data_IF_918210389583
#
_entry.id   IF_918210389583
#
_cell.length_a   1.000
_cell.length_b   1.000
_cell.length_c   1.000
_cell.angle_alpha   90.00
_cell.angle_beta   90.00
_cell.angle_gamma   90.00
#
_symmetry.space_group_name_H-M   'P 1'
#
loop_
_entity.id
_entity.type
_entity.pdbx_description
1 polymer ?
#
# COMPACT_ATOMS: atom_id res chain seq x y z
N UNK A 1 -20.15 3.32 16.29
CA UNK A 1 -19.15 3.76 16.98
C UNK A 1 -18.14 5.16 16.72
N UNK A 2 -18.17 6.30 17.02
CA UNK A 2 -17.04 7.59 16.94
C UNK A 2 -15.56 6.66 17.69
N UNK A 3 -14.59 6.87 16.93
CA UNK A 3 -13.56 6.72 17.68
C UNK A 3 -12.99 7.70 18.74
N UNK A 4 -12.46 7.27 19.95
CA UNK A 4 -11.81 8.05 20.97
C UNK A 4 -10.68 8.87 20.73
N UNK A 5 -10.88 10.19 21.25
CA UNK A 5 -9.73 11.36 20.94
C UNK A 5 -8.45 10.63 20.54
N UNK A 6 -8.29 9.40 21.67
CA UNK A 6 -6.94 8.99 21.74
C UNK A 6 -6.41 7.81 20.35
N UNK A 7 -7.83 7.34 20.26
CA UNK A 7 -7.57 6.50 18.74
C UNK A 7 -8.14 7.36 17.43
N UNK A 8 -8.55 8.97 17.69
CA UNK A 8 -8.04 9.35 16.49
C UNK A 8 -6.55 9.83 16.58
N UNK A 9 -6.18 10.17 17.23
CA UNK A 9 -4.87 10.47 16.94
C UNK A 9 -3.60 9.31 16.90
N UNK A 10 -3.83 8.40 16.80
CA UNK A 10 -3.06 7.06 16.39
C UNK A 10 -3.71 6.78 15.07
N UNK A 11 -4.51 7.29 14.43
CA UNK A 11 -5.13 6.94 13.06
C UNK A 11 -4.27 8.04 12.53
N UNK A 12 -4.72 9.41 13.32
CA UNK A 12 -3.82 10.56 12.25
C UNK A 12 -2.88 9.87 11.93
N UNK A 13 -1.73 10.00 12.97
CA UNK A 13 -0.70 9.32 12.90
C UNK A 13 -0.12 8.14 11.53
N UNK A 14 -0.99 7.23 11.37
CA UNK A 14 -1.23 6.22 10.49
C UNK A 14 -1.36 6.74 9.40
N UNK A 15 -2.44 7.25 9.19
CA UNK A 15 -3.06 8.03 7.44
C UNK A 15 -2.04 8.67 7.07
N UNK A 16 -1.10 9.68 8.13
CA UNK A 16 -0.31 10.53 7.62
C UNK A 16 1.45 9.83 7.07
N UNK A 17 1.84 8.77 8.15
CA UNK A 17 2.89 8.43 7.70
C UNK A 17 2.55 7.34 6.28
N UNK A 18 1.12 6.78 6.60
CA UNK A 18 0.67 5.38 5.40
C UNK A 18 1.15 6.73 3.69
N UNK A 19 0.14 7.91 3.63
CA UNK A 19 0.84 8.28 2.17
C UNK A 19 1.14 9.68 1.91
N UNK A 20 2.43 9.87 3.15
CA UNK A 20 3.88 10.37 2.66
C UNK A 20 4.33 9.79 2.08
N UNK A 21 6.02 10.62 1.93
CA UNK A 21 6.79 10.13 1.12
C UNK A 21 7.25 9.00 2.01
N UNK A 22 8.13 7.96 1.84
CA UNK A 22 8.85 6.98 2.43
C UNK A 22 9.53 7.06 3.89
N UNK A 23 10.62 7.74 2.88
CA UNK A 23 11.80 8.19 3.62
C UNK A 23 11.88 8.78 5.21
N UNK A 24 10.57 10.07 4.82
CA UNK A 24 10.57 10.73 5.64
C UNK A 24 9.73 10.27 6.55
N UNK A 25 8.78 9.45 6.44
CA UNK A 25 7.34 8.25 7.29
C UNK A 25 8.48 6.84 7.88
N UNK A 26 9.33 6.59 7.25
CA UNK A 26 10.34 6.16 8.23
C UNK A 26 11.21 6.54 9.02
N UNK A 27 11.69 7.54 8.75
CA UNK A 27 12.19 8.38 9.65
C UNK A 27 11.15 9.20 10.98
N UNK A 28 9.99 9.11 10.67
CA UNK A 28 9.22 9.90 12.24
C UNK A 28 8.28 8.38 12.89
N UNK A 29 8.50 7.11 11.98
CA UNK A 29 8.17 5.84 12.40
C UNK A 29 9.63 5.33 13.60
N UNK A 30 10.80 5.44 13.59
CA UNK A 30 11.65 5.05 14.05
C UNK A 30 11.84 6.13 15.23
N UNK A 31 11.62 6.97 15.07
CA UNK A 31 11.81 8.31 16.22
C UNK A 31 10.61 8.08 17.44
N UNK A 32 9.36 7.81 16.76
CA UNK A 32 8.42 7.55 17.44
C UNK A 32 8.29 6.66 18.62
N UNK A 33 8.83 5.19 17.92
CA UNK A 33 8.78 4.10 18.67
C UNK A 33 10.50 3.76 19.61
N UNK A 34 11.49 4.96 19.12
CA UNK A 34 12.29 4.51 19.17
C UNK A 34 13.60 3.34 19.48
N UNK A 35 14.90 3.19 19.93
CA UNK A 35 15.39 2.19 19.45
C UNK A 35 15.53 0.84 19.95
N UNK A 36 14.16 0.59 20.98
CA UNK A 36 14.54 -0.04 22.36
C UNK A 36 13.65 -1.58 21.81
N UNK A 37 13.06 -1.26 20.68
CA UNK A 37 12.71 -3.07 20.06
C UNK A 37 12.18 -2.75 18.74
N UNK A 38 12.53 -3.83 18.12
CA UNK A 38 12.20 -4.01 16.43
C UNK A 38 10.69 -3.64 16.28
N UNK A 39 10.70 -2.89 15.08
CA UNK A 39 9.20 -2.55 14.74
C UNK A 39 8.64 -3.52 13.71
N UNK A 40 7.33 -3.64 14.08
CA UNK A 40 6.73 -4.03 12.71
C UNK A 40 5.33 -3.77 12.71
N UNK A 41 5.36 -3.63 10.81
CA UNK A 41 4.14 -3.26 10.16
C UNK A 41 3.53 -4.56 9.60
N UNK A 42 2.51 -4.41 9.93
CA UNK A 42 1.46 -5.25 8.94
C UNK A 42 0.55 -4.40 8.04
N UNK A 43 0.36 -4.60 6.74
CA UNK A 43 -0.25 -4.37 5.35
C UNK A 43 -0.82 -5.34 4.88
N UNK A 44 -2.15 -4.67 4.49
CA UNK A 44 -3.14 -5.52 3.65
C UNK A 44 -3.60 -4.77 2.62
N UNK A 45 -4.02 -5.47 1.46
CA UNK A 45 -4.66 -4.43 0.54
C UNK A 45 -5.89 -4.11 0.59
N UNK A 46 -6.37 -4.20 1.66
CA UNK A 46 -8.10 -3.33 1.68
C UNK A 46 -7.36 -2.07 2.50
N UNK A 47 -6.20 -1.37 2.73
CA UNK A 47 -5.85 -0.40 3.23
C UNK A 47 -6.12 0.58 1.76
N UNK A 48 -6.39 0.33 0.38
CA UNK A 48 -6.48 0.57 -0.79
C UNK A 48 -7.98 1.11 -0.67
N UNK A 49 -8.51 0.62 0.09
CA UNK A 49 -10.23 0.65 -0.02
C UNK A 49 -10.65 1.58 1.22
N UNK A 50 -9.84 1.97 1.88
CA UNK A 50 -9.61 2.94 2.79
C UNK A 50 -8.72 4.26 3.06
N UNK A 51 -8.55 4.24 1.26
CA UNK A 51 -7.81 5.86 1.03
C UNK A 51 -8.90 7.27 1.45
N UNK A 52 -9.80 6.86 1.54
CA UNK A 52 -11.22 8.05 2.14
C UNK A 52 -10.77 8.56 3.38
N UNK A 53 -10.86 7.22 3.82
CA UNK A 53 -10.90 7.43 5.78
C UNK A 53 -9.58 8.07 6.28
N UNK A 54 -7.93 7.57 5.22
CA UNK A 54 -6.66 8.38 5.41
C UNK A 54 -6.78 9.45 5.31
N UNK A 55 -7.59 10.01 4.10
CA UNK A 55 -7.56 11.64 3.77
C UNK A 55 -8.30 12.38 5.09
N UNK A 56 -9.68 11.99 5.77
CA UNK A 56 -10.14 12.34 6.88
C UNK A 56 -9.70 12.02 8.35
N UNK A 57 -8.43 11.58 8.48
CA UNK A 57 -7.73 11.24 9.56
C UNK A 57 -6.40 12.15 9.53
N UNK A 58 -6.40 12.79 7.56
CA UNK A 58 -5.16 13.83 7.90
C UNK A 58 -3.90 13.25 6.70
N UNK A 59 -3.92 12.25 6.35
CA UNK A 59 -3.32 11.62 4.88
C UNK A 59 -3.34 12.31 4.17
N UNK A 60 -2.27 12.07 3.39
CA UNK A 60 -1.89 12.80 1.89
C UNK A 60 -2.77 12.63 0.59
N UNK A 61 -3.61 13.37 0.05
CA UNK A 61 -4.36 12.55 -1.18
C UNK A 61 -3.66 11.47 -1.72
N UNK A 62 -3.70 10.49 -2.48
CA UNK A 62 -3.30 9.35 -3.49
C UNK A 62 -4.07 8.91 -4.08
N UNK A 63 -4.27 9.45 -5.38
CA UNK A 63 -5.01 8.88 -6.38
C UNK A 63 -4.45 7.35 -7.20
N UNK A 64 -5.47 6.65 -6.89
CA UNK A 64 -5.45 5.28 -7.91
C UNK A 64 -6.33 5.09 -8.71
N UNK A 65 -5.67 4.53 -9.76
CA UNK A 65 -7.02 3.90 -10.61
C UNK A 65 -7.13 2.40 -10.06
N UNK A 66 -8.73 2.48 -10.20
CA UNK A 66 -9.47 1.05 -10.30
C UNK A 66 -10.18 0.72 -11.12
N UNK A 67 -10.54 -0.35 -10.97
CA UNK A 67 -11.48 -1.28 -12.35
C UNK A 67 -11.90 -2.75 -11.28
N UNK A 68 -12.92 -3.16 -11.42
CA UNK A 68 -13.68 -4.32 -11.30
C UNK A 68 -13.86 -5.42 -12.87
N UNK A 69 -13.41 -6.13 -12.53
CA UNK A 69 -13.30 -6.57 -13.97
C UNK A 69 -13.61 -8.58 -13.52
N UNK A 70 -14.13 -9.62 -13.87
CA UNK A 70 -14.88 -10.88 -13.93
C UNK A 70 -13.61 -11.51 -13.51
N UNK A 71 -13.33 -12.29 -12.34
CA UNK A 71 -12.33 -13.40 -12.48
C UNK A 71 -12.46 -14.33 -12.86
N UNK A 72 -11.72 -14.55 -14.27
CA UNK A 72 -11.44 -16.38 -14.51
C UNK A 72 -10.78 -17.44 -13.35
N UNK A 73 -10.77 -18.61 -13.85
CA UNK A 73 -10.25 -19.59 -13.20
C UNK A 73 -8.99 -19.17 -12.92
N UNK A 74 -8.14 -18.82 -13.96
CA UNK A 74 -6.56 -18.76 -13.79
C UNK A 74 -6.29 -17.05 -13.70
N UNK A 75 -6.17 -16.76 -13.54
CA UNK A 75 -5.30 -15.36 -13.14
C UNK A 75 -3.90 -14.67 -14.00
N UNK A 76 -3.02 -15.89 -14.37
CA UNK A 76 -2.09 -15.83 -15.53
C UNK A 76 -2.56 -15.63 -16.80
N UNK A 77 -3.79 -16.32 -16.76
CA UNK A 77 -4.40 -16.02 -18.34
C UNK A 77 -4.93 -14.35 -18.36
N UNK A 78 -5.72 -13.68 -17.42
CA UNK A 78 -5.78 -12.69 -17.31
C UNK A 78 -4.38 -11.86 -17.39
N UNK A 79 -3.55 -11.75 -17.09
CA UNK A 79 -2.61 -11.02 -16.61
C UNK A 79 -2.24 -9.83 -17.90
N UNK A 80 -2.31 -10.19 -19.26
CA UNK A 80 -2.44 -9.60 -19.95
C UNK A 80 -3.08 -8.47 -20.77
N UNK A 81 -4.49 -8.93 -20.18
CA UNK A 81 -5.36 -7.55 -20.11
C UNK A 81 -4.63 -6.56 -18.74
N UNK A 82 -4.87 -7.18 -17.96
CA UNK A 82 -4.50 -6.40 -16.63
C UNK A 82 -3.33 -5.55 -16.76
N UNK A 83 -2.27 -6.25 -17.26
CA UNK A 83 -1.01 -5.37 -17.82
C UNK A 83 -1.70 -4.31 -18.77
N UNK A 84 -2.45 -4.49 -19.15
CA UNK A 84 -2.68 -3.25 -21.17
C UNK A 84 -3.68 -2.78 -20.22
N UNK A 85 -4.35 -2.72 -19.35
CA UNK A 85 -5.24 -1.76 -19.01
C UNK A 85 -4.23 -0.84 -17.86
N UNK A 86 -3.48 -1.80 -16.73
CA UNK A 86 -2.46 -0.65 -16.15
C UNK A 86 -1.51 0.29 -17.05
N UNK A 87 -1.34 0.19 -18.23
CA UNK A 87 -0.12 1.00 -18.88
C UNK A 87 -1.20 2.10 -19.72
N UNK A 88 -2.55 2.06 -20.48
CA UNK A 88 -3.23 2.56 -20.91
C UNK A 88 -4.08 3.77 -19.62
N UNK A 89 -4.43 3.30 -18.40
CA UNK A 89 -4.70 4.24 -17.53
C UNK A 89 -3.97 4.62 -16.39
N UNK A 90 -2.51 4.43 -16.40
CA UNK A 90 -1.27 4.07 -15.05
C UNK A 90 0.14 4.56 -16.07
N UNK A 91 0.73 3.79 -15.13
CA UNK A 91 2.50 3.78 -15.76
C UNK A 91 2.70 2.34 -15.50
N UNK A 92 1.82 1.51 -15.84
CA UNK A 92 1.94 0.07 -15.83
C UNK A 92 2.10 -0.84 -14.79
N UNK A 93 1.94 -0.13 -13.89
CA UNK A 93 2.01 -1.00 -12.39
C UNK A 93 0.64 -1.20 -11.45
N UNK A 94 0.21 -2.42 -11.26
CA UNK A 94 -0.67 -3.02 -10.88
C UNK A 94 -0.87 -3.94 -9.76
N UNK A 95 -1.79 -4.03 -9.30
CA UNK A 95 -2.24 -5.21 -7.99
C UNK A 95 -3.34 -5.36 -8.26
N UNK A 96 -3.84 -6.90 -7.91
CA UNK A 96 -4.76 -7.25 -8.33
C UNK A 96 -5.36 -8.25 -7.04
N UNK A 97 -6.34 -7.56 -6.50
CA UNK A 97 -7.25 -8.76 -5.31
C UNK A 97 -8.18 -9.29 -6.18
N UNK A 98 -9.04 -10.63 -6.46
CA UNK A 98 -9.54 -11.34 -5.78
C UNK A 98 -11.00 -11.33 -4.85
N UNK A 99 -12.02 -10.67 -5.50
CA UNK A 99 -13.04 -10.72 -4.39
C UNK A 99 -13.86 -11.39 -4.50
N UNK A 100 -14.64 -12.89 -4.51
CA UNK A 100 -15.42 -13.50 -4.73
C UNK A 100 -15.12 -13.39 -6.22
N UNK A 101 -16.02 -13.68 -7.27
CA UNK A 101 -16.04 -13.87 -8.28
C UNK A 101 -15.36 -12.71 -9.08
N UNK A 102 -14.62 -11.75 -8.68
CA UNK A 102 -14.40 -10.74 -9.77
C UNK A 102 -12.80 -10.61 -9.29
N UNK A 103 -12.12 -9.85 -9.72
CA UNK A 103 -11.07 -8.99 -8.89
C UNK A 103 -11.25 -7.53 -9.45
N UNK A 104 -10.74 -6.86 -8.17
CA UNK A 104 -10.51 -5.39 -7.72
C UNK A 104 -8.98 -5.63 -9.14
N UNK A 105 -9.22 -4.58 -9.51
CA UNK A 105 -7.68 -4.31 -9.66
C UNK A 105 -6.99 -2.63 -9.38
N UNK A 106 -5.93 -2.15 -8.76
CA UNK A 106 -5.21 -1.34 -8.52
C UNK A 106 -4.58 -0.77 -9.56
N UNK A 107 -4.36 0.36 -9.95
CA UNK A 107 -3.31 0.71 -11.09
C UNK A 107 -2.82 2.28 -10.59
N UNK A 108 -1.01 2.46 -10.10
CA UNK A 108 -0.40 3.54 -9.96
C UNK A 108 -0.69 4.06 -10.97
N UNK A 109 -1.42 5.88 -11.43
CA UNK A 109 -1.60 6.73 -12.83
C UNK A 109 -0.17 7.29 -12.74
N UNK A 110 -0.11 7.80 -13.54
CA UNK A 110 1.20 8.74 -14.46
C UNK A 110 1.28 9.69 -13.38
N UNK A 111 1.69 9.21 -12.02
CA UNK A 111 2.29 9.74 -10.46
C UNK A 111 3.74 11.04 -11.25
N UNK A 112 4.21 11.76 -10.31
CA UNK A 112 5.41 12.77 -10.31
C UNK A 112 6.10 11.94 -9.11
N UNK A 113 7.51 11.59 -8.86
CA UNK A 113 8.02 10.96 -8.52
C UNK A 113 7.66 10.56 -6.58
N UNK A 114 7.38 11.92 -6.60
CA UNK A 114 6.87 11.98 -4.61
C UNK A 114 5.49 10.86 -4.27
N UNK A 115 4.28 11.15 -5.36
CA UNK A 115 3.86 10.27 -4.95
C UNK A 115 3.71 8.65 -4.94
N UNK A 116 4.47 8.11 -5.91
CA UNK A 116 5.31 7.08 -6.33
C UNK A 116 5.91 6.26 -5.34
N UNK A 117 6.63 7.34 -4.71
CA UNK A 117 7.38 6.85 -3.02
C UNK A 117 6.67 7.07 -2.04
N UNK A 118 5.48 7.16 -1.66
CA UNK A 118 4.35 6.95 -0.79
C UNK A 118 4.53 5.68 0.59
N UNK A 119 4.78 5.39 1.45
CA UNK A 119 4.95 4.36 2.13
C UNK A 119 4.23 3.24 2.09
N UNK A 120 2.80 3.70 1.68
CA UNK A 120 1.60 2.79 1.05
C UNK A 120 1.74 2.20 -0.18
N UNK A 121 2.04 2.83 -1.29
CA UNK A 121 2.57 2.09 -2.44
C UNK A 121 3.75 1.10 -2.27
N UNK A 122 4.99 1.63 -1.40
CA UNK A 122 6.14 1.14 -1.17
C UNK A 122 5.92 0.14 -0.10
N UNK A 123 4.53 -0.23 0.16
CA UNK A 123 4.51 -1.49 1.11
C UNK A 123 3.06 -2.56 0.38
N UNK A 124 2.81 -1.82 -0.25
CA UNK A 124 1.90 -2.59 -1.11
C UNK A 124 2.50 -3.89 -2.25
N UNK A 125 2.08 -4.70 -2.68
CA UNK A 125 2.41 -5.49 -3.59
C UNK A 125 1.91 -5.39 -4.81
N UNK A 126 1.79 -3.95 -5.17
CA UNK A 126 1.79 -3.91 -7.16
C UNK A 126 3.07 -4.51 -7.29
N UNK A 127 2.89 -4.73 -9.01
CA UNK A 127 3.83 -5.78 -9.92
C UNK A 127 4.91 -4.89 -10.23
N UNK A 128 5.38 -3.55 -10.15
CA UNK A 128 6.51 -2.71 -9.99
C UNK A 128 6.77 -1.83 -8.67
N UNK A 129 6.02 -1.44 -8.18
CA UNK A 129 5.95 -0.46 -7.00
C UNK A 129 7.54 -0.72 -6.36
N UNK A 130 7.93 -1.69 -5.90
CA UNK A 130 8.85 -2.23 -4.82
C UNK A 130 9.48 -3.10 -5.51
N UNK A 131 10.76 -2.78 -6.61
CA UNK A 131 11.67 -3.77 -6.53
C UNK A 131 13.05 -3.50 -5.87
N UNK A 132 12.74 -2.73 -4.81
CA UNK A 132 13.78 -2.55 -3.64
C UNK A 132 12.31 -1.63 -2.67
N UNK A 133 12.23 -2.29 -1.09
CA UNK A 133 11.39 -2.01 -0.26
C UNK A 133 12.56 -1.10 -0.03
N UNK A 134 12.29 0.07 0.47
CA UNK A 134 13.03 1.19 1.59
C UNK A 134 14.11 0.68 2.04
N UNK A 135 15.16 1.73 2.44
CA UNK A 135 16.04 1.27 3.32
C UNK A 135 16.16 0.76 4.50
N UNK A 136 16.43 -0.28 4.77
CA UNK A 136 16.05 -0.44 6.51
C UNK A 136 15.11 -1.00 6.42
N UNK A 137 13.92 -1.48 5.52
CA UNK A 137 13.06 -2.48 5.34
C UNK A 137 12.71 -3.43 5.00
N UNK A 138 12.46 -4.55 5.76
CA UNK A 138 12.87 -6.21 5.70
C UNK A 138 11.17 -6.80 5.45
N UNK A 139 11.01 -7.41 4.17
CA UNK A 139 9.83 -8.23 4.42
C UNK A 139 10.42 -9.72 4.77
N UNK A 140 9.06 -9.59 6.12
CA UNK A 140 9.33 -10.84 6.81
C UNK A 140 8.50 -12.38 6.56
N UNK A 141 7.05 -11.80 6.02
CA UNK A 141 6.31 -12.94 5.84
C UNK A 141 4.97 -11.91 4.68
N UNK A 142 4.92 -12.19 4.11
CA UNK A 142 3.44 -12.47 3.05
C UNK A 142 2.63 -13.91 2.51
N UNK A 143 1.91 -13.21 2.80
CA UNK A 143 0.43 -14.30 2.57
C UNK A 143 0.81 -15.03 0.86
N UNK A 144 0.59 -16.62 0.51
CA UNK A 144 0.40 -16.77 -0.65
C UNK A 144 -0.15 -16.14 -1.92
N UNK A 145 -1.02 -15.88 -1.40
CA UNK A 145 -2.20 -15.41 -2.60
C UNK A 145 -2.52 -14.36 -2.92
N UNK A 146 -1.81 -13.41 -3.64
CA UNK A 146 -2.22 -12.18 -4.15
C UNK A 146 -1.45 -11.05 -3.12
N UNK A 147 -0.33 -11.29 -2.58
CA UNK A 147 0.31 -11.04 -1.41
C UNK A 147 -0.62 -10.21 -0.56
N UNK A 148 -1.86 -10.71 -0.71
CA UNK A 148 -2.91 -10.07 0.60
C UNK A 148 -2.32 -9.28 1.66
N UNK A 149 -1.74 -9.93 2.74
CA UNK A 149 -1.36 -9.85 3.66
C UNK A 149 0.23 -9.87 3.65
N UNK A 150 0.89 -8.68 4.22
CA UNK A 150 2.51 -8.72 4.49
C UNK A 150 2.55 -7.88 5.77
N UNK A 151 4.20 -8.64 6.46
CA UNK A 151 4.26 -7.89 7.26
C UNK A 151 6.00 -7.73 6.92
N UNK A 152 6.48 -6.11 7.41
CA UNK A 152 7.51 -5.50 7.25
C UNK A 152 7.87 -5.39 8.86
N UNK A 153 9.67 -5.85 8.94
CA UNK A 153 10.24 -5.43 9.76
C UNK A 153 10.91 -3.77 9.46
N UNK A 154 11.05 -2.84 10.03
CA UNK A 154 11.23 -1.95 10.20
C UNK A 154 13.14 -1.49 11.06
N UNK A 155 14.11 -1.81 10.78
CA UNK A 155 15.08 -2.08 11.28
C UNK A 155 15.62 -0.25 12.06
N UNK A 156 16.06 -0.04 13.12
CA UNK A 156 16.74 0.74 13.81
C UNK A 156 18.02 1.07 13.39
N UNK A 157 18.00 2.31 12.88
CA UNK A 157 19.24 2.72 12.51
C UNK A 157 19.93 3.20 13.95
#
# INVERSE_FOLDING_TARGET
MSATDAERQQLSKMARWLTMDSDKALAEIRTFFGASRPIYLLVNNDLLMRLGEMIDYGGAPLSFNSKVVPAHDNLHGDISQIKQWAYEEGDGNYLVQKEGLNYHLWGTPKLSGTEKNSLIVRLLPFVDSLKKLPDGVQLVYQSNWGGYLSIYKIDLK
#
